data_IF_049110507890
#
_entry.id   IF_049110507890
#
_cell.length_a   1.000
_cell.length_b   1.000
_cell.length_c   1.000
_cell.angle_alpha   90.00
_cell.angle_beta   90.00
_cell.angle_gamma   90.00
#
_symmetry.space_group_name_H-M   'P 1'
#
loop_
_entity.id
_entity.type
_entity.pdbx_description
1 polymer ?
#
# COMPACT_ATOMS: atom_id res chain seq x y z
N UNK A 1 15.68 -8.69 -18.50
CA UNK A 1 14.88 -8.33 -17.01
C UNK A 1 14.53 -7.22 -16.36
N UNK A 2 13.78 -6.46 -16.78
CA UNK A 2 13.45 -5.16 -16.10
C UNK A 2 12.59 -4.93 -14.62
N UNK A 3 13.48 -5.37 -13.73
CA UNK A 3 13.47 -5.34 -12.45
C UNK A 3 14.16 -4.81 -11.39
N UNK A 4 14.05 -4.35 -10.34
CA UNK A 4 15.06 -3.99 -9.52
C UNK A 4 14.51 -4.28 -8.08
N UNK A 5 16.21 -4.16 -6.89
CA UNK A 5 15.86 -3.96 -5.66
C UNK A 5 15.79 -2.90 -5.53
N UNK A 6 14.46 -2.48 -4.62
CA UNK A 6 13.73 -1.17 -4.41
C UNK A 6 14.37 -1.05 -2.40
N UNK A 7 14.16 -2.23 -2.18
CA UNK A 7 14.10 -2.01 -0.87
C UNK A 7 15.36 -2.59 -0.14
N UNK A 8 15.65 -2.18 0.77
CA UNK A 8 17.31 -2.94 1.86
C UNK A 8 16.40 -4.58 2.96
N UNK A 9 17.87 -5.54 2.23
CA UNK A 9 17.41 -6.72 2.53
C UNK A 9 17.14 -6.83 3.82
N UNK A 10 16.20 -8.06 3.98
CA UNK A 10 15.93 -8.41 5.47
C UNK A 10 17.32 -9.58 6.39
N UNK A 11 17.77 -9.36 7.16
CA UNK A 11 18.64 -9.87 7.59
C UNK A 11 18.56 -10.74 9.09
N UNK A 12 18.69 -12.15 8.86
CA UNK A 12 18.69 -13.15 10.41
C UNK A 12 19.59 -13.97 9.99
N UNK A 13 20.43 -13.50 10.93
CA UNK A 13 21.98 -14.65 11.41
C UNK A 13 22.71 -13.97 10.20
N UNK A 14 23.16 -15.29 9.34
CA UNK A 14 23.95 -14.50 8.16
C UNK A 14 23.06 -14.83 7.02
N UNK A 15 21.93 -14.53 6.82
CA UNK A 15 21.12 -14.76 5.59
C UNK A 15 20.60 -13.80 5.15
N UNK A 16 20.80 -13.31 4.35
CA UNK A 16 19.96 -11.85 3.66
C UNK A 16 18.81 -12.43 2.92
N UNK A 17 17.86 -11.78 3.40
CA UNK A 17 16.53 -11.88 2.35
C UNK A 17 16.17 -10.94 1.54
N UNK A 18 15.71 -11.45 0.04
CA UNK A 18 15.51 -10.60 -1.01
C UNK A 18 14.76 -10.68 -1.48
N UNK A 19 13.48 -9.85 -1.82
CA UNK A 19 12.49 -9.47 -2.65
C UNK A 19 12.51 -9.08 -3.82
N UNK A 20 12.02 -8.21 -4.85
CA UNK A 20 12.25 -7.61 -5.56
C UNK A 20 11.11 -7.00 -6.44
N UNK A 21 11.01 -5.64 -6.97
CA UNK A 21 10.00 -5.07 -7.97
C UNK A 21 9.92 -5.46 -9.68
N UNK A 22 9.05 -5.85 -10.37
CA UNK A 22 9.08 -5.83 -11.57
C UNK A 22 8.20 -5.35 -12.25
N UNK A 23 7.66 -4.74 -13.65
CA UNK A 23 7.36 -4.68 -14.30
C UNK A 23 5.42 -4.68 -15.01
N UNK A 24 4.99 -5.45 -13.48
CA UNK A 24 4.00 -5.95 -13.51
C UNK A 24 2.58 -5.80 -14.37
N UNK A 25 2.57 -4.07 -14.88
CA UNK A 25 1.77 -3.69 -15.49
C UNK A 25 1.67 -3.65 -16.97
N UNK A 26 2.69 -3.85 -17.43
CA UNK A 26 3.71 -4.27 -18.71
C UNK A 26 3.47 -5.48 -18.95
N UNK A 27 3.45 -6.62 -18.70
CA UNK A 27 3.83 -7.84 -19.05
C UNK A 27 2.52 -9.01 -18.20
N UNK A 28 1.97 -9.89 -18.95
CA UNK A 28 1.42 -10.76 -18.14
C UNK A 28 2.27 -11.77 -17.54
N UNK A 29 3.02 -11.89 -18.19
CA UNK A 29 4.11 -13.26 -17.47
C UNK A 29 5.29 -12.11 -17.30
N UNK A 30 5.90 -12.59 -16.11
CA UNK A 30 7.37 -11.99 -15.89
C UNK A 30 7.84 -13.04 -15.08
N UNK A 31 8.94 -13.15 -14.18
CA UNK A 31 9.53 -13.94 -12.87
C UNK A 31 8.22 -14.23 -12.12
N UNK A 32 8.34 -15.42 -11.36
CA UNK A 32 7.38 -15.80 -10.36
C UNK A 32 7.34 -14.74 -9.48
N UNK A 33 8.11 -14.13 -8.70
CA UNK A 33 8.14 -12.76 -7.91
C UNK A 33 8.77 -14.09 -6.70
N UNK A 34 10.27 -14.62 -6.90
CA UNK A 34 11.17 -15.21 -6.31
C UNK A 34 11.60 -14.47 -5.60
N UNK A 35 11.50 -14.95 -4.28
CA UNK A 35 12.45 -14.05 -2.79
C UNK A 35 13.65 -15.10 -2.92
N UNK A 36 14.51 -14.04 -2.79
CA UNK A 36 16.17 -15.13 -2.17
C UNK A 36 16.54 -15.09 -0.75
N UNK A 37 17.23 -16.52 -0.89
CA UNK A 37 18.29 -16.21 0.96
C UNK A 37 19.13 -16.12 0.18
N UNK A 38 20.39 -15.28 0.95
CA UNK A 38 21.11 -15.83 0.15
C UNK A 38 22.09 -15.23 1.94
N UNK A 39 23.28 -16.02 1.58
CA UNK A 39 24.60 -16.16 2.65
C UNK A 39 25.43 -14.60 2.37
N UNK A 40 25.38 -13.78 3.52
CA UNK A 40 26.05 -12.69 3.47
C UNK A 40 27.17 -12.65 3.53
N UNK A 41 27.82 -13.83 4.15
CA UNK A 41 29.45 -13.83 4.14
C UNK A 41 30.35 -14.36 3.25
N UNK A 42 29.54 -15.30 1.99
CA UNK A 42 29.90 -15.74 1.04
C UNK A 42 29.70 -14.85 -0.47
N UNK A 43 28.00 -14.77 0.10
CA UNK A 43 27.08 -14.10 -1.23
C UNK A 43 26.63 -15.53 -1.93
N UNK A 44 26.81 -16.75 -1.37
CA UNK A 44 26.34 -17.93 -2.27
C UNK A 44 24.53 -18.16 -1.69
N UNK A 45 23.98 -18.24 -2.83
CA UNK A 45 22.38 -19.14 -2.71
C UNK A 45 22.17 -19.89 -1.62
N UNK A 46 21.45 -19.61 -0.62
CA UNK A 46 21.09 -20.45 0.60
C UNK A 46 19.60 -21.63 -0.17
N UNK A 47 18.19 -20.18 -0.39
CA UNK A 47 17.04 -21.02 -1.02
C UNK A 47 16.68 -19.85 -1.75
N UNK A 48 15.53 -20.72 -2.12
CA UNK A 48 13.99 -19.67 -3.35
C UNK A 48 13.16 -19.84 -2.95
N UNK A 49 12.33 -18.77 -2.90
CA UNK A 49 10.63 -19.24 -2.37
C UNK A 49 10.04 -18.50 -3.68
N UNK A 50 9.01 -19.33 -4.30
CA UNK A 50 8.29 -18.96 -5.20
C UNK A 50 6.48 -18.53 -5.04
N UNK A 51 6.01 -17.53 -5.05
CA UNK A 51 4.81 -17.30 -4.32
C UNK A 51 3.77 -18.03 -5.42
N UNK A 52 4.45 -18.00 -6.68
CA UNK A 52 3.59 -18.53 -8.12
C UNK A 52 3.29 -20.42 -8.00
N UNK A 53 3.11 -20.92 -8.10
CA UNK A 53 2.87 -22.65 -8.28
C UNK A 53 3.47 -22.66 -9.43
N UNK A 54 3.90 -23.60 -9.58
CA UNK A 54 4.61 -23.96 -11.02
C UNK A 54 3.97 -24.02 -12.28
N UNK A 55 3.19 -24.78 -11.74
CA UNK A 55 2.16 -25.00 -13.10
C UNK A 55 1.24 -23.68 -13.97
N UNK A 56 1.21 -22.80 -13.11
CA UNK A 56 0.91 -21.30 -13.06
C UNK A 56 1.94 -20.50 -13.56
N UNK A 57 3.11 -20.45 -13.71
CA UNK A 57 3.96 -19.43 -13.96
C UNK A 57 4.08 -19.10 -15.20
N UNK A 58 3.88 -20.28 -15.98
CA UNK A 58 3.24 -19.90 -17.69
C UNK A 58 2.14 -18.86 -18.25
N UNK A 59 0.76 -18.64 -17.43
CA UNK A 59 -0.38 -17.97 -16.98
C UNK A 59 -0.12 -16.55 -16.09
N UNK A 60 0.96 -16.71 -15.58
CA UNK A 60 1.06 -15.24 -14.54
C UNK A 60 2.65 -15.15 -14.23
N UNK A 61 2.61 -13.80 -13.70
CA UNK A 61 4.19 -13.46 -13.19
C UNK A 61 3.94 -12.73 -12.36
N UNK A 62 4.74 -11.90 -11.56
CA UNK A 62 5.02 -11.25 -10.67
C UNK A 62 4.60 -11.57 -9.20
N UNK A 63 3.70 -11.32 -8.61
CA UNK A 63 3.58 -11.59 -7.11
C UNK A 63 4.62 -11.35 -6.47
N UNK A 64 5.83 -10.15 -6.80
CA UNK A 64 7.01 -9.80 -5.87
C UNK A 64 6.79 -9.54 -4.26
N UNK A 65 7.74 -9.45 -3.70
CA UNK A 65 7.68 -8.97 -2.41
C UNK A 65 9.07 -7.37 -2.54
N UNK A 66 8.07 -6.15 -2.94
CA UNK A 66 9.05 -5.26 -3.14
C UNK A 66 8.71 -4.70 -2.13
N UNK A 67 8.20 -4.60 -1.29
CA UNK A 67 8.05 -4.13 -0.23
C UNK A 67 8.62 -4.52 1.14
N UNK A 68 8.83 -3.79 2.34
CA UNK A 68 9.93 -4.04 3.49
C UNK A 68 9.21 -5.74 4.10
N UNK A 69 10.71 -6.73 4.38
CA UNK A 69 10.23 -7.75 5.14
C UNK A 69 10.77 -7.65 6.36
N UNK A 70 10.02 -8.19 7.37
CA UNK A 70 10.17 -8.27 8.67
C UNK A 70 10.51 -9.32 9.21
N UNK A 71 11.32 -10.01 10.11
CA UNK A 71 11.86 -10.55 10.62
C UNK A 71 11.85 -10.70 12.18
N UNK A 72 10.82 -11.76 12.42
CA UNK A 72 11.66 -12.35 14.19
C UNK A 72 12.43 -13.13 14.98
N UNK A 73 13.60 -12.17 15.37
CA UNK A 73 14.46 -12.48 15.51
C UNK A 73 14.61 -14.00 16.42
N UNK A 74 13.81 -14.05 17.34
CA UNK A 74 13.55 -15.20 18.58
C UNK A 74 12.72 -16.13 17.91
N UNK A 75 11.83 -16.13 16.84
CA UNK A 75 11.42 -17.57 16.40
C UNK A 75 12.22 -17.90 14.79
N UNK A 76 12.94 -16.99 14.18
CA UNK A 76 13.55 -16.82 12.96
C UNK A 76 12.42 -17.39 12.05
N UNK A 77 11.15 -16.81 11.93
CA UNK A 77 10.06 -15.89 11.05
C UNK A 77 10.28 -14.76 10.10
N UNK A 78 10.21 -15.05 9.02
CA UNK A 78 10.33 -14.19 7.98
C UNK A 78 8.92 -13.56 7.14
N UNK A 79 8.76 -12.44 7.68
CA UNK A 79 7.13 -12.24 7.08
C UNK A 79 7.26 -11.32 5.39
N UNK A 80 6.62 -11.97 4.59
CA UNK A 80 6.92 -11.65 2.93
C UNK A 80 5.60 -11.13 2.85
N UNK A 81 5.47 -9.69 2.39
CA UNK A 81 4.20 -8.85 2.20
C UNK A 81 3.99 -9.31 0.35
N UNK A 82 3.46 -10.95 0.13
CA UNK A 82 3.76 -10.62 -1.41
C UNK A 82 2.40 -10.45 -2.07
N UNK A 83 2.66 -9.32 -3.46
CA UNK A 83 2.18 -8.86 -3.95
C UNK A 83 1.15 -8.86 -5.51
N UNK A 84 0.29 -8.27 -6.00
CA UNK A 84 -0.55 -9.05 -6.80
C UNK A 84 0.45 -9.26 -8.16
N UNK A 85 -0.48 -10.41 -8.81
CA UNK A 85 0.04 -11.47 -9.94
C UNK A 85 -0.26 -10.31 -11.18
N UNK A 86 0.76 -10.22 -12.06
CA UNK A 86 0.70 -10.10 -13.32
C UNK A 86 -0.15 -11.18 -14.35
N UNK A 87 -1.21 -10.27 -15.52
CA UNK A 87 -1.12 -8.58 -15.48
C UNK A 87 -2.13 -8.59 -14.66
N UNK A 88 -1.95 -7.02 -13.83
CA UNK A 88 -2.77 -6.45 -12.56
C UNK A 88 -4.48 -5.99 -13.09
N UNK A 89 -4.49 -6.40 -13.96
CA UNK A 89 -6.06 -5.47 -14.25
C UNK A 89 -6.79 -6.62 -14.79
N UNK A 90 -6.61 -7.65 -15.48
CA UNK A 90 -7.28 -8.52 -16.10
C UNK A 90 -6.74 -9.84 -15.70
N UNK A 91 -7.52 -10.99 -14.69
CA UNK A 91 -7.35 -12.11 -14.49
C UNK A 91 -7.79 -13.50 -15.17
N UNK A 92 -8.52 -13.32 -16.24
CA UNK A 92 -9.17 -14.28 -17.45
C UNK A 92 -8.41 -15.68 -17.38
N UNK A 93 -7.28 -15.62 -17.45
CA UNK A 93 -6.22 -16.65 -17.64
C UNK A 93 -5.81 -17.21 -16.09
N UNK A 94 -6.21 -16.47 -15.25
CA UNK A 94 -5.75 -17.32 -14.28
C UNK A 94 -6.50 -18.27 -13.59
N UNK A 95 -6.86 -19.11 -13.55
CA UNK A 95 -8.21 -19.88 -13.33
C UNK A 95 -8.02 -20.89 -11.97
N UNK A 96 -6.97 -21.21 -11.43
CA UNK A 96 -6.94 -21.92 -10.50
C UNK A 96 -6.51 -20.57 -9.08
N UNK A 97 -6.64 -21.13 -8.12
CA UNK A 97 -6.64 -20.73 -6.57
C UNK A 97 -5.08 -20.56 -6.92
N UNK A 98 -4.09 -19.37 -5.82
CA UNK A 98 -2.54 -19.02 -5.53
C UNK A 98 -2.79 -18.40 -4.13
N UNK A 99 -2.88 -19.50 -3.31
CA UNK A 99 -2.95 -18.68 -1.74
C UNK A 99 -1.57 -17.43 -1.24
N UNK A 100 -0.91 -17.91 -1.71
CA UNK A 100 0.44 -17.36 -1.47
C UNK A 100 0.41 -15.92 -2.28
N UNK A 101 -0.41 -15.44 -3.38
CA UNK A 101 -0.48 -14.51 -3.42
C UNK A 101 -1.51 -13.22 -3.53
N UNK A 102 -0.67 -12.16 -3.37
CA UNK A 102 -1.52 -11.41 -2.82
C UNK A 102 -1.91 -11.38 -1.00
N UNK A 103 -0.78 -11.68 -0.62
CA UNK A 103 -0.73 -12.41 0.89
C UNK A 103 0.06 -12.21 1.96
N UNK A 104 0.20 -12.42 3.09
CA UNK A 104 1.09 -12.32 4.09
C UNK A 104 1.56 -14.00 3.76
N UNK A 105 3.15 -14.10 3.77
CA UNK A 105 3.57 -15.46 3.99
C UNK A 105 4.55 -14.79 4.75
N UNK A 106 4.60 -16.47 5.92
CA UNK A 106 5.69 -16.47 6.87
C UNK A 106 6.78 -17.72 6.64
N UNK A 107 8.09 -17.78 6.46
CA UNK A 107 8.96 -18.21 5.94
C UNK A 107 9.95 -18.68 7.39
N UNK A 108 10.85 -19.59 7.57
CA UNK A 108 12.13 -19.94 7.95
C UNK A 108 12.90 -19.46 6.87
N UNK A 109 13.18 -18.08 7.82
CA UNK A 109 14.30 -17.03 7.23
C UNK A 109 15.68 -18.07 7.00
N UNK A 110 15.92 -19.22 7.49
CA UNK A 110 17.30 -19.86 7.09
C UNK A 110 17.07 -20.54 5.93
N UNK A 111 15.87 -21.39 5.31
CA UNK A 111 15.47 -22.48 4.60
C UNK A 111 14.66 -21.48 3.63
N UNK A 112 13.91 -20.71 3.48
CA UNK A 112 12.77 -20.74 2.49
C UNK A 112 11.50 -21.66 3.14
N UNK A 113 11.20 -22.19 3.54
CA UNK A 113 10.24 -23.45 3.94
C UNK A 113 9.14 -22.40 4.44
N UNK A 114 8.18 -22.29 4.02
CA UNK A 114 7.13 -22.19 4.13
C UNK A 114 5.78 -22.49 5.54
N UNK A 115 5.76 -21.60 6.49
CA UNK A 115 5.36 -22.04 7.90
C UNK A 115 4.34 -21.61 7.55
N UNK A 116 3.08 -20.87 6.87
CA UNK A 116 2.01 -20.14 6.88
C UNK A 116 1.80 -19.18 5.76
N UNK A 117 0.29 -18.84 5.11
CA UNK A 117 -0.03 -18.30 4.19
C UNK A 117 -1.09 -17.79 4.75
N UNK A 118 -1.79 -16.48 4.64
CA UNK A 118 -2.43 -15.87 4.46
C UNK A 118 -2.88 -14.92 3.56
N UNK A 119 -3.84 -15.41 2.78
CA UNK A 119 -4.57 -14.64 1.18
C UNK A 119 -5.12 -13.51 1.75
N UNK A 120 -5.21 -12.37 1.40
CA UNK A 120 -5.35 -10.84 1.59
C UNK A 120 -6.33 -10.70 0.44
N UNK A 121 -6.62 -10.73 -0.49
CA UNK A 121 -7.29 -10.37 -1.62
C UNK A 121 -7.66 -12.05 -2.74
N UNK A 122 -8.41 -12.36 -3.23
CA UNK A 122 -8.79 -13.28 -3.68
C UNK A 122 -8.99 -12.68 -5.32
N UNK A 123 -7.81 -13.39 -6.27
CA UNK A 123 -7.86 -12.85 -7.65
C UNK A 123 -7.84 -11.40 -7.61
N UNK A 124 -6.88 -11.18 -7.35
CA UNK A 124 -6.53 -9.35 -7.47
C UNK A 124 -6.46 -9.26 -8.69
N UNK A 125 -7.13 -8.37 -9.19
CA UNK A 125 -7.25 -7.54 -10.28
C UNK A 125 -7.57 -5.99 -10.43
N UNK A 126 -7.02 -5.59 -9.54
CA UNK A 126 -6.69 -3.87 -8.82
C UNK A 126 -5.83 -3.60 -8.76
N UNK A 127 -4.24 -4.09 -8.76
CA UNK A 127 -3.13 -4.28 -8.48
C UNK A 127 -3.52 -3.27 -6.39
N UNK A 128 -3.74 -4.28 -5.94
CA UNK A 128 -4.16 -3.90 -4.24
C UNK A 128 -2.89 -4.88 -4.01
N UNK A 129 -1.65 -4.86 -4.13
CA UNK A 129 -0.69 -5.45 -3.04
C UNK A 129 -0.59 -5.19 -1.79
N UNK A 130 -0.05 -6.03 -1.33
CA UNK A 130 0.55 -6.19 0.26
C UNK A 130 1.80 -5.42 0.43
N UNK A 131 1.46 -4.22 0.42
CA UNK A 131 2.31 -3.33 0.12
C UNK A 131 3.51 -2.55 0.98
N UNK A 132 3.74 -2.66 2.48
CA UNK A 132 4.07 -2.61 3.69
C UNK A 132 4.63 -3.60 4.30
N UNK A 133 6.06 -3.09 4.93
CA UNK A 133 6.41 -4.56 6.04
C UNK A 133 5.47 -4.38 7.07
N UNK A 134 5.23 -6.09 7.42
CA UNK A 134 4.39 -6.35 8.62
C UNK A 134 4.96 -5.88 9.64
N UNK A 135 4.18 -4.94 10.27
CA UNK A 135 4.45 -4.11 11.69
C UNK A 135 4.55 -5.22 13.04
N UNK A 136 5.67 -6.03 14.04
CA UNK A 136 5.51 -6.71 14.33
C UNK A 136 5.35 -6.55 16.10
N UNK A 137 4.42 -6.59 16.92
CA UNK A 137 4.54 -6.80 18.41
C UNK A 137 3.87 -7.86 19.10
N UNK A 138 3.96 -7.66 20.65
CA UNK A 138 3.29 -8.47 21.50
C UNK A 138 1.70 -7.95 21.76
N UNK A 139 1.28 -8.42 21.86
CA UNK A 139 -0.40 -7.78 21.95
C UNK A 139 -0.65 -8.47 23.53
N UNK A 140 -1.30 -7.67 24.31
CA UNK A 140 -1.44 -7.91 26.07
C UNK A 140 -3.64 -7.86 26.12
N UNK A 141 -3.73 -9.34 25.73
CA UNK A 141 -5.02 -9.55 25.72
C UNK A 141 -5.94 -10.52 26.66
N UNK A 142 -6.70 -10.22 27.44
CA UNK A 142 -7.25 -11.29 28.41
C UNK A 142 -5.82 -11.86 29.65
N UNK A 143 -5.23 -10.98 29.93
CA UNK A 143 -3.82 -12.01 30.81
C UNK A 143 -3.09 -12.30 30.07
N UNK A 144 -2.89 -12.68 28.53
CA UNK A 144 -2.25 -13.58 27.89
C UNK A 144 -1.18 -12.34 26.80
N UNK A 145 -0.24 -12.47 26.80
CA UNK A 145 0.72 -12.01 25.40
C UNK A 145 0.26 -12.46 24.77
N UNK A 146 -0.12 -12.66 23.46
CA UNK A 146 -0.28 -13.13 22.12
C UNK A 146 1.12 -12.13 21.02
N UNK A 147 1.93 -12.74 20.63
CA UNK A 147 2.80 -12.73 19.45
C UNK A 147 2.09 -12.08 18.06
N UNK A 148 1.99 -11.04 17.63
CA UNK A 148 1.18 -10.51 17.15
C UNK A 148 1.63 -9.53 15.73
N UNK A 149 1.33 -9.50 14.60
CA UNK A 149 1.93 -8.79 13.48
C UNK A 149 0.74 -8.35 12.37
N UNK A 150 0.73 -6.43 12.11
CA UNK A 150 -0.04 -6.07 11.69
C UNK A 150 0.22 -6.00 10.22
N UNK A 151 -0.46 -6.53 9.47
CA UNK A 151 -0.69 -6.12 8.00
C UNK A 151 -1.60 -5.08 7.44
N UNK A 152 -1.36 -3.57 7.44
CA UNK A 152 -1.68 -2.49 6.85
C UNK A 152 -1.45 -2.66 4.99
N UNK A 153 -2.68 -2.11 4.02
CA UNK A 153 -2.77 -2.61 2.76
C UNK A 153 -3.02 -1.62 2.04
N UNK A 154 -3.14 -1.76 0.68
CA UNK A 154 -3.76 -0.99 -0.30
C UNK A 154 -5.17 -0.68 0.20
N UNK A 155 -6.27 -1.54 0.61
CA UNK A 155 -7.24 -1.86 0.96
C UNK A 155 -7.79 -0.73 1.98
N UNK A 156 -7.28 -0.07 2.36
CA UNK A 156 -7.19 0.30 3.71
C UNK A 156 -7.68 -0.46 4.73
N UNK A 157 -7.30 -1.47 4.76
CA UNK A 157 -8.07 -2.17 5.97
C UNK A 157 -6.77 -2.82 6.63
N UNK A 158 -6.71 -3.31 7.86
CA UNK A 158 -5.70 -3.64 8.80
C UNK A 158 -6.12 -4.82 9.56
N UNK A 159 -5.03 -5.70 9.33
CA UNK A 159 -4.83 -7.19 9.37
C UNK A 159 -4.00 -7.33 10.54
N UNK A 160 -5.02 -8.34 11.75
CA UNK A 160 -3.79 -8.16 12.71
C UNK A 160 -3.87 -9.74 13.22
N UNK A 161 -2.72 -10.17 12.81
CA UNK A 161 -2.58 -11.98 12.87
C UNK A 161 -1.67 -12.54 14.36
N UNK A 162 -1.85 -13.93 14.41
CA UNK A 162 -0.88 -14.24 15.70
C UNK A 162 0.69 -14.77 14.56
N UNK A 163 1.68 -13.78 14.84
CA UNK A 163 2.60 -13.96 13.58
C UNK A 163 3.04 -15.35 14.41
N UNK A 164 2.95 -16.18 15.15
CA UNK A 164 3.56 -17.52 15.10
C UNK A 164 2.57 -18.81 14.18
N UNK A 165 1.33 -18.46 13.80
CA UNK A 165 0.48 -19.61 13.12
C UNK A 165 -0.62 -18.61 11.97
N UNK A 166 -0.06 -17.33 11.82
CA UNK A 166 -0.81 -16.84 10.75
C UNK A 166 -2.56 -16.46 11.16
N UNK A 167 -3.01 -16.90 12.56
CA UNK A 167 -4.44 -16.97 12.70
C UNK A 167 -4.67 -15.53 12.74
N UNK A 168 -6.07 -14.80 12.41
CA UNK A 168 -6.48 -13.62 12.43
C UNK A 168 -6.62 -13.22 14.70
N UNK A 169 -6.73 -12.22 14.82
CA UNK A 169 -6.21 -11.98 16.15
C UNK A 169 -7.53 -10.98 16.49
N UNK A 170 -8.24 -10.57 15.54
CA UNK A 170 -9.52 -10.16 14.98
C UNK A 170 -10.13 -10.67 13.50
N UNK A 171 -11.51 -10.79 13.72
CA UNK A 171 -12.50 -11.12 12.48
C UNK A 171 -12.05 -10.97 11.34
N UNK A 172 -12.22 -11.66 10.47
CA UNK A 172 -11.57 -11.90 9.13
C UNK A 172 -12.93 -12.38 8.67
N UNK A 173 -14.03 -11.92 7.91
CA UNK A 173 -14.59 -12.24 7.44
C UNK A 173 -15.07 -12.25 5.86
N UNK A 174 -15.81 -13.52 5.12
CA UNK A 174 -15.89 -12.89 3.53
C UNK A 174 -17.14 -12.71 3.26
N UNK A 175 -16.75 -11.44 2.61
CA UNK A 175 -17.95 -10.27 2.13
C UNK A 175 -18.04 -10.62 0.59
N UNK A 176 -19.37 -10.72 -0.07
CA UNK A 176 -20.19 -10.53 -0.85
C UNK A 176 -19.99 -9.15 -2.01
N UNK A 177 -19.21 -9.45 -3.60
CA UNK A 177 -18.51 -7.86 -3.90
C UNK A 177 -19.03 -8.65 -5.26
N UNK A 178 -18.85 -7.41 -6.17
CA UNK A 178 -19.70 -7.41 -7.30
C UNK A 178 -18.78 -8.22 -8.84
N UNK A 179 -19.77 -8.84 -9.64
CA UNK A 179 -18.86 -9.68 -10.62
C UNK A 179 -18.58 -8.94 -11.56
N UNK A 180 -17.34 -9.46 -12.41
CA UNK A 180 -17.40 -8.33 -13.82
C UNK A 180 -18.46 -8.46 -14.73
N UNK A 181 -18.19 -7.23 -15.60
CA UNK A 181 -19.06 -7.00 -16.78
C UNK A 181 -18.05 -7.53 -17.96
N UNK A 182 -16.85 -7.80 -17.76
CA UNK A 182 -15.57 -8.15 -18.92
C UNK A 182 -15.76 -9.58 -19.63
N UNK A 183 -15.84 -9.55 -20.73
CA UNK A 183 -15.63 -11.29 -21.06
C UNK A 183 -14.60 -11.31 -20.79
N UNK A 184 -14.48 -12.96 -20.35
CA UNK A 184 -13.53 -13.97 -20.06
C UNK A 184 -12.61 -13.41 -18.14
N UNK A 185 -13.09 -12.87 -18.04
CA UNK A 185 -12.92 -12.58 -16.60
C UNK A 185 -13.77 -13.13 -15.44
N UNK A 186 -12.83 -14.07 -14.57
CA UNK A 186 -13.78 -14.33 -12.87
C UNK A 186 -13.44 -13.90 -12.07
N UNK A 187 -13.89 -12.22 -11.56
CA UNK A 187 -13.67 -11.91 -10.52
C UNK A 187 -14.38 -13.17 -9.16
N UNK A 188 -13.62 -12.81 -8.31
CA UNK A 188 -13.72 -13.71 -6.87
C UNK A 188 -15.28 -13.03 -6.47
N UNK A 189 -16.10 -13.88 -6.21
CA UNK A 189 -17.46 -13.41 -5.72
C UNK A 189 -17.17 -13.20 -4.23
N UNK A 190 -16.33 -13.29 -3.17
CA UNK A 190 -16.45 -12.27 -2.07
C UNK A 190 -14.72 -12.51 -2.07
N UNK A 191 -14.53 -11.82 -0.88
CA UNK A 191 -12.55 -11.18 -0.84
C UNK A 191 -13.20 -11.18 1.19
N UNK A 192 -12.40 -11.20 1.85
CA UNK A 192 -11.45 -11.46 2.85
C UNK A 192 -11.45 -9.65 2.82
N UNK A 193 -12.53 -9.73 4.39
CA UNK A 193 -13.08 -8.18 4.84
C UNK A 193 -12.37 -8.32 5.94
N UNK A 194 -12.19 -7.00 7.06
CA UNK A 194 -11.67 -7.04 8.45
C UNK A 194 -12.80 -6.26 8.69
N UNK A 195 -13.79 -6.28 9.30
CA UNK A 195 -15.05 -5.34 10.29
C UNK A 195 -14.85 -4.48 11.52
N UNK A 196 -13.70 -5.33 12.08
CA UNK A 196 -12.85 -4.93 13.28
C UNK A 196 -11.34 -5.43 13.38
N UNK A 197 -10.39 -4.09 13.59
CA UNK A 197 -10.59 -2.96 13.89
C UNK A 197 -11.01 -2.13 12.97
N UNK A 198 -11.67 -0.67 13.24
CA UNK A 198 -12.51 0.14 12.51
C UNK A 198 -11.59 0.18 10.73
N UNK A 199 -11.93 -0.21 9.82
CA UNK A 199 -11.17 0.09 8.51
C UNK A 199 -10.33 1.54 8.34
N UNK A 200 -9.54 1.44 7.99
CA UNK A 200 -8.89 2.80 7.67
C UNK A 200 -9.62 4.16 6.49
N UNK A 201 -10.18 2.89 5.43
CA UNK A 201 -10.51 3.79 4.62
C UNK A 201 -12.38 3.06 4.81
N UNK A 202 -13.05 4.19 4.35
CA UNK A 202 -14.53 3.15 3.95
C UNK A 202 -15.25 2.74 2.93
N UNK A 203 -16.24 1.91 3.11
CA UNK A 203 -16.68 0.91 1.79
C UNK A 203 -17.07 1.08 0.76
N UNK A 204 -17.41 2.01 0.55
CA UNK A 204 -17.97 3.16 -0.18
C UNK A 204 -16.88 4.78 -0.55
N UNK A 205 -16.67 4.99 -1.73
CA UNK A 205 -15.85 6.34 -2.08
C UNK A 205 -16.61 7.74 -1.65
N UNK A 206 -15.85 8.91 -0.95
CA UNK A 206 -16.82 9.99 -0.95
C UNK A 206 -18.03 10.49 -1.91
N UNK A 207 -18.56 11.36 -1.62
CA UNK A 207 -19.57 11.82 -2.77
C UNK A 207 -18.37 12.82 -3.62
N UNK A 208 -19.20 12.73 -4.65
CA UNK A 208 -18.88 13.89 -5.72
C UNK A 208 -18.22 15.60 -5.06
N UNK A 209 -17.69 15.63 -4.60
CA UNK A 209 -17.02 17.43 -4.69
C UNK A 209 -17.73 18.16 -5.19
N UNK A 210 -18.58 18.64 -4.46
CA UNK A 210 -19.75 19.87 -4.70
C UNK A 210 -18.85 21.47 -5.55
N UNK A 211 -17.86 21.29 -4.92
CA UNK A 211 -16.82 22.54 -5.16
C UNK A 211 -16.22 22.24 -6.82
N UNK A 212 -15.81 20.83 -6.91
CA UNK A 212 -14.82 20.56 -8.21
C UNK A 212 -15.95 20.38 -9.42
N UNK A 213 -17.05 19.81 -9.03
CA UNK A 213 -18.17 19.94 -10.14
C UNK A 213 -19.12 20.75 -10.65
N UNK A 214 -19.48 21.75 -9.55
CA UNK A 214 -19.41 23.50 -9.73
C UNK A 214 -18.74 24.20 -10.81
N UNK A 215 -17.42 24.19 -10.30
CA UNK A 215 -16.19 24.97 -11.36
C UNK A 215 -15.91 24.45 -12.76
N UNK A 216 -16.18 23.15 -12.59
CA UNK A 216 -16.17 21.99 -13.67
C UNK A 216 -17.45 22.10 -14.88
N UNK A 217 -18.44 22.63 -14.31
CA UNK A 217 -19.68 22.81 -15.09
C UNK A 217 -20.31 21.44 -15.15
N UNK A 218 -20.11 20.67 -14.17
CA UNK A 218 -20.90 19.38 -13.94
C UNK A 218 -20.11 17.98 -14.34
N UNK A 219 -18.54 18.54 -14.48
CA UNK A 219 -17.90 17.05 -15.55
C UNK A 219 -17.79 15.83 -14.59
N UNK A 220 -17.69 16.42 -13.18
CA UNK A 220 -17.39 15.07 -12.32
C UNK A 220 -18.17 14.28 -12.22
N UNK A 221 -19.62 14.86 -11.91
CA UNK A 221 -21.17 13.91 -11.89
C UNK A 221 -21.24 13.63 -13.34
N UNK A 222 -21.25 13.86 -14.46
CA UNK A 222 -21.26 13.59 -16.08
C UNK A 222 -20.14 12.07 -16.06
N UNK A 223 -18.73 12.28 -15.47
CA UNK A 223 -18.05 11.08 -15.47
C UNK A 223 -18.53 9.82 -14.82
N UNK A 224 -18.83 10.43 -13.79
CA UNK A 224 -18.87 9.56 -12.62
C UNK A 224 -20.04 8.37 -13.16
N UNK A 225 -21.47 9.25 -13.81
CA UNK A 225 -22.58 8.78 -14.52
C UNK A 225 -22.32 7.94 -15.27
N UNK A 226 -21.17 7.55 -16.24
CA UNK A 226 -21.04 6.79 -17.34
C UNK A 226 -20.32 5.72 -17.16
N UNK A 227 -19.78 5.74 -15.55
CA UNK A 227 -18.56 4.59 -15.26
C UNK A 227 -19.17 3.63 -14.36
N UNK A 228 -18.58 2.77 -14.18
CA UNK A 228 -19.45 1.92 -13.45
C UNK A 228 -18.32 2.03 -11.19
N UNK A 229 -19.24 2.34 -10.63
CA UNK A 229 -19.08 3.00 -9.47
C UNK A 229 -20.25 1.41 -8.49
N UNK A 230 -19.38 0.41 -7.86
CA UNK A 230 -20.06 -0.44 -6.74
C UNK A 230 -19.13 -0.31 -5.44
N UNK A 231 -18.56 0.71 -5.51
CA UNK A 231 -17.64 0.51 -3.74
C UNK A 231 -16.45 -0.16 -4.18
N UNK A 232 -16.08 -0.46 -3.35
CA UNK A 232 -14.72 -1.13 -2.75
C UNK A 232 -14.92 -2.88 -3.68
N UNK A 233 -13.82 -2.67 -4.26
CA UNK A 233 -13.60 -4.36 -5.01
C UNK A 233 -14.76 -3.83 -6.46
N UNK A 234 -15.19 -2.70 -7.20
CA UNK A 234 -15.72 -2.90 -8.17
C UNK A 234 -14.74 -3.37 -9.34
N UNK A 235 -14.97 -4.21 -10.01
CA UNK A 235 -13.92 -4.60 -11.18
C UNK A 235 -13.51 -3.54 -12.46
N UNK A 236 -12.57 -3.78 -13.10
CA UNK A 236 -12.17 -3.02 -13.92
C UNK A 236 -13.33 -3.98 -14.91
N UNK A 237 -13.76 -2.58 -15.83
CA UNK A 237 -14.92 -2.42 -17.45
C UNK A 237 -14.46 -1.61 -18.36
N UNK A 238 -14.61 -2.34 -19.65
CA UNK A 238 -14.41 -1.57 -20.90
C UNK A 238 -15.05 -0.19 -20.64
N UNK A 239 -16.14 0.00 -20.05
CA UNK A 239 -16.54 1.33 -20.01
C UNK A 239 -15.99 2.24 -18.58
N UNK A 240 -15.31 1.80 -18.05
CA UNK A 240 -14.54 2.61 -17.13
C UNK A 240 -15.35 2.29 -16.02
N UNK A 241 -14.70 2.04 -14.50
CA UNK A 241 -14.92 1.53 -13.41
C UNK A 241 -13.97 2.44 -12.63
N UNK A 242 -14.82 3.15 -11.09
CA UNK A 242 -14.17 3.49 -9.82
C UNK A 242 -13.00 2.35 -9.16
N UNK A 243 -11.86 2.42 -9.22
CA UNK A 243 -11.14 1.49 -8.06
C UNK A 243 -11.22 2.26 -6.52
N UNK A 244 -11.99 1.85 -6.12
CA UNK A 244 -11.74 2.35 -4.14
C UNK A 244 -11.40 1.54 -3.64
N UNK A 245 -10.04 2.03 -2.47
CA UNK A 245 -9.06 2.58 -2.84
C UNK A 245 -8.58 1.96 -3.46
N UNK A 246 -8.03 2.60 -4.51
CA UNK A 246 -7.23 2.68 -6.24
C UNK A 246 -5.37 2.02 -5.55
N UNK A 247 -4.69 1.77 -6.69
CA UNK A 247 -3.48 1.82 -6.41
C UNK A 247 -2.30 2.51 -5.36
N UNK A 248 -2.77 3.89 -5.18
CA UNK A 248 -2.60 4.97 -4.46
C UNK A 248 -3.63 5.14 -3.38
N UNK A 249 -4.30 4.61 -2.84
CA UNK A 249 -5.39 4.49 -1.73
C UNK A 249 -5.01 3.63 -1.12
N UNK A 250 -5.64 3.05 0.56
CA UNK A 250 -5.41 2.68 1.54
C UNK A 250 -4.16 3.43 2.16
N UNK A 251 -3.67 2.14 2.45
CA UNK A 251 -1.94 2.38 3.39
C UNK A 251 -0.49 2.05 2.26
N UNK A 252 -0.08 3.41 1.88
CA UNK A 252 0.92 3.11 1.11
C UNK A 252 2.14 2.73 1.83
N UNK A 253 3.32 2.16 0.94
CA UNK A 253 4.70 1.40 1.51
C UNK A 253 5.24 1.68 2.57
N UNK A 254 4.97 2.30 3.19
CA UNK A 254 5.90 3.06 4.47
C UNK A 254 5.27 2.34 5.53
N UNK A 255 3.78 1.98 5.53
CA UNK A 255 2.65 1.19 6.33
C UNK A 255 2.37 2.44 7.83
N UNK A 256 2.49 1.35 9.30
CA UNK A 256 3.03 1.97 9.67
C UNK A 256 3.81 1.92 11.45
N UNK A 257 3.69 2.87 12.21
CA UNK A 257 4.25 2.22 13.52
C UNK A 257 3.40 2.17 14.81
N UNK A 258 4.07 1.27 15.47
CA UNK A 258 3.29 0.88 16.60
C UNK A 258 4.70 1.19 18.19
N UNK A 259 4.01 1.72 19.27
CA UNK A 259 4.66 1.96 20.41
C UNK A 259 4.51 0.15 20.96
N UNK A 260 5.71 -0.61 21.29
CA UNK A 260 5.19 -2.03 22.05
C UNK A 260 4.92 -1.83 23.10
N UNK A 261 5.48 -0.77 24.17
CA UNK A 261 4.85 -0.74 25.22
C UNK A 261 3.61 -0.90 25.71
N UNK A 262 2.59 -0.10 24.63
CA UNK A 262 1.10 0.19 25.09
C UNK A 262 0.49 -0.21 23.97
N UNK A 263 1.45 -0.99 22.69
CA UNK A 263 0.12 -1.62 21.66
C UNK A 263 -0.68 -0.41 21.20
N UNK A 264 -0.17 0.56 21.43
CA UNK A 264 -0.35 1.94 20.25
C UNK A 264 -0.22 1.72 18.86
N UNK A 265 -0.84 1.74 17.65
CA UNK A 265 -0.62 1.68 16.38
C UNK A 265 -1.14 2.96 15.76
N UNK A 266 0.09 3.77 15.20
CA UNK A 266 -0.25 4.69 13.94
C UNK A 266 0.13 4.56 12.88
N UNK A 267 -0.92 4.78 11.75
CA UNK A 267 -0.84 4.65 10.56
C UNK A 267 -1.64 5.53 9.69
N UNK A 268 -0.85 6.27 8.82
CA UNK A 268 -1.38 7.18 7.01
C UNK A 268 -2.37 6.46 6.35
N UNK A 269 -3.87 6.62 5.88
CA UNK A 269 -4.05 6.31 4.60
C UNK A 269 -4.31 7.41 3.79
N UNK A 270 -4.81 6.70 2.84
CA UNK A 270 -5.50 8.00 1.74
C UNK A 270 -6.68 6.85 0.99
N UNK A 271 -7.32 8.45 0.62
CA UNK A 271 -8.60 8.28 -0.17
C UNK A 271 -8.58 8.65 -1.36
N UNK A 272 -7.95 7.93 -2.36
CA UNK A 272 -7.79 8.37 -3.63
C UNK A 272 -8.44 7.33 -4.24
N UNK A 273 -10.26 7.72 -5.11
CA UNK A 273 -9.98 7.07 -6.20
C UNK A 273 -9.75 7.09 -7.59
N UNK A 274 -9.40 6.03 -8.38
CA UNK A 274 -8.95 6.20 -9.73
C UNK A 274 -10.17 5.24 -10.82
N UNK A 275 -9.66 5.82 -12.10
CA UNK A 275 -10.54 5.18 -13.04
C UNK A 275 -10.34 4.51 -14.11
N UNK A 276 -10.19 2.85 -13.71
CA UNK A 276 -9.92 1.67 -14.22
C UNK A 276 -10.61 1.57 -15.59
N UNK A 277 -10.04 1.30 -16.90
CA UNK A 277 -10.49 1.21 -17.93
C UNK A 277 -9.84 0.29 -18.89
N UNK A 278 -10.53 -1.15 -19.32
CA UNK A 278 -9.76 -2.32 -20.05
C UNK A 278 -10.15 -1.88 -21.25
N UNK A 279 -9.23 -2.06 -22.56
CA UNK A 279 -9.01 -1.69 -23.88
C UNK A 279 -8.30 -3.20 -24.58
N UNK A 280 -9.75 -3.69 -25.03
CA UNK A 280 -9.64 -4.73 -25.88
C UNK A 280 -8.61 -4.71 -26.96
N UNK A 281 -7.92 -5.85 -26.50
CA UNK A 281 -6.27 -5.84 -27.15
C UNK A 281 -6.17 -5.46 -28.69
N UNK A 282 -7.03 -5.16 -29.92
CA UNK A 282 -7.26 -5.16 -31.07
C UNK A 282 -7.82 -3.98 -31.48
N UNK A 283 -8.32 -2.79 -30.19
CA UNK A 283 -8.43 -1.71 -30.34
C UNK A 283 -6.71 -0.79 -29.63
N UNK A 284 -6.44 -1.69 -28.67
CA UNK A 284 -5.40 -1.48 -27.60
C UNK A 284 -4.49 -1.03 -28.91
N UNK A 285 -4.28 -2.46 -29.49
CA UNK A 285 -3.14 -2.23 -31.21
C UNK A 285 -3.09 -1.29 -32.02
N UNK A 286 -4.52 -1.42 -32.28
CA UNK A 286 -4.84 -0.11 -33.40
C UNK A 286 -4.41 1.49 -32.72
N UNK A 287 -4.48 1.63 -31.40
CA UNK A 287 -4.48 3.32 -30.53
C UNK A 287 -3.02 3.32 -30.41
N UNK A 288 -2.43 2.19 -29.85
CA UNK A 288 -0.88 2.28 -28.98
C UNK A 288 0.11 1.84 -30.06
N UNK A 289 0.21 1.09 -31.04
CA UNK A 289 0.98 0.19 -31.96
C UNK A 289 1.90 -0.45 -30.69
N UNK A 290 2.83 -0.40 -30.58
CA UNK A 290 3.49 -1.65 -29.77
C UNK A 290 4.37 -0.85 -28.35
N UNK A 291 3.86 -0.11 -27.98
CA UNK A 291 4.16 0.77 -26.70
C UNK A 291 3.33 0.81 -25.88
N UNK A 292 4.14 0.10 -24.77
CA UNK A 292 4.20 -0.52 -23.79
C UNK A 292 3.26 0.29 -22.40
N UNK A 293 3.72 1.68 -22.35
CA UNK A 293 2.85 3.18 -21.69
C UNK A 293 2.66 4.84 -22.69
N UNK A 294 1.50 4.40 -22.09
CA UNK A 294 0.95 5.22 -23.10
C UNK A 294 0.95 7.40 -21.88
N UNK A 295 1.31 7.71 -22.52
CA UNK A 295 1.17 9.76 -21.37
C UNK A 295 -0.17 9.38 -21.03
N UNK A 296 -1.29 9.38 -21.92
CA UNK A 296 -2.60 8.98 -21.34
C UNK A 296 -2.95 8.14 -20.31
N UNK A 297 -2.05 7.25 -19.53
CA UNK A 297 -2.28 6.30 -18.24
C UNK A 297 -2.35 5.27 -19.25
N UNK A 298 -2.31 5.08 -19.99
CA UNK A 298 -2.24 3.70 -20.91
C UNK A 298 -1.26 2.69 -20.51
N UNK A 299 -1.10 1.34 -20.29
CA UNK A 299 -0.62 0.01 -20.10
C UNK A 299 -1.02 -1.03 -20.97
N UNK A 300 0.23 -1.72 -21.66
CA UNK A 300 0.10 -2.56 -22.26
C UNK A 300 -0.30 -3.74 -22.22
N UNK A 301 -0.35 -4.64 -20.73
CA UNK A 301 -0.41 -5.29 -20.48
C UNK A 301 0.06 -7.01 -21.39
N UNK A 302 1.14 -6.90 -22.09
CA UNK A 302 1.20 -7.53 -23.16
C UNK A 302 0.93 -9.21 -23.08
N UNK A 303 0.78 -9.77 -23.97
CA UNK A 303 0.22 -10.87 -23.31
C UNK A 303 -1.11 -11.18 -23.08
N UNK A 304 -1.84 -10.26 -22.65
CA UNK A 304 -2.91 -10.37 -22.48
C UNK A 304 -4.14 -10.04 -23.23
N UNK A 305 -5.29 -10.40 -23.13
CA UNK A 305 -6.56 -10.06 -23.80
C UNK A 305 -6.91 -8.43 -23.95
N UNK A 306 -6.06 -7.75 -23.04
CA UNK A 306 -6.92 -6.65 -22.92
C UNK A 306 -5.82 -5.62 -22.80
N UNK A 307 -5.70 -4.36 -22.94
CA UNK A 307 -4.28 -3.10 -22.62
C UNK A 307 -5.50 -2.74 -21.32
N UNK A 308 -4.60 -1.61 -20.70
CA UNK A 308 -5.26 -1.10 -19.35
C UNK A 308 -5.00 0.46 -19.42
N UNK A 309 -6.22 1.24 -19.04
CA UNK A 309 -6.01 2.60 -18.70
C UNK A 309 -6.03 2.78 -17.56
N UNK A 310 -5.60 3.33 -16.52
CA UNK A 310 -5.48 4.05 -15.51
C UNK A 310 -5.96 5.76 -15.64
N UNK A 311 -6.90 6.85 -14.90
CA UNK A 311 -7.02 7.75 -15.17
C UNK A 311 -7.06 8.37 -13.61
N UNK A 312 -6.27 9.26 -13.00
CA UNK A 312 -6.64 9.73 -12.10
C UNK A 312 -8.47 10.90 -12.23
N UNK A 313 -9.05 10.41 -11.09
CA UNK A 313 -10.56 10.72 -11.06
C UNK A 313 -10.64 12.49 -10.87
N UNK A 314 -9.77 12.99 -11.56
CA UNK A 314 -10.03 14.97 -11.28
C UNK A 314 -10.72 15.40 -12.62
N UNK A 315 -10.93 16.27 -12.15
CA UNK A 315 -11.99 17.86 -13.19
C UNK A 315 -10.51 18.29 -14.05
N UNK A 316 -10.84 19.30 -15.05
CA UNK A 316 -10.24 19.53 -15.90
C UNK A 316 -9.32 20.43 -15.69
N UNK A 317 -9.31 21.09 -14.16
CA UNK A 317 -8.56 21.83 -13.39
C UNK A 317 -7.49 21.44 -12.75
N UNK A 318 -7.29 19.42 -12.47
CA UNK A 318 -6.74 18.98 -11.86
C UNK A 318 -7.46 18.89 -10.25
N UNK A 319 -8.38 19.32 -10.09
CA UNK A 319 -9.45 19.28 -8.68
C UNK A 319 -9.97 17.63 -8.65
N UNK A 320 -9.44 17.28 -7.24
CA UNK A 320 -10.10 15.78 -7.01
C UNK A 320 -11.96 15.96 -6.84
N UNK A 321 -11.93 14.84 -7.77
CA UNK A 321 -13.87 15.00 -7.90
C UNK A 321 -14.77 14.35 -7.15
N UNK A 322 -13.80 13.62 -5.93
CA UNK A 322 -14.47 13.45 -4.71
C UNK A 322 -14.06 14.12 -3.60
N UNK A 323 -15.01 14.40 -2.60
CA UNK A 323 -14.54 15.04 -0.96
C UNK A 323 -13.94 14.89 -0.45
N UNK A 324 -13.05 15.60 0.34
CA UNK A 324 -12.15 15.43 1.23
C UNK A 324 -12.37 14.42 2.28
N UNK A 325 -12.14 14.10 3.03
CA UNK A 325 -10.11 14.08 3.23
C UNK A 325 -10.24 13.24 2.12
N UNK A 326 -8.54 13.95 1.75
CA UNK A 326 -7.92 13.02 0.71
C UNK A 326 -6.42 12.09 1.40
N UNK A 327 -6.37 12.29 2.85
CA UNK A 327 -5.71 11.51 3.38
C UNK A 327 -5.65 11.85 4.82
N UNK A 328 -5.23 10.96 5.62
CA UNK A 328 -5.82 11.05 7.06
C UNK A 328 -4.70 10.14 7.95
N UNK A 329 -4.69 10.02 9.31
CA UNK A 329 -3.96 9.55 10.12
C UNK A 329 -4.58 9.28 11.78
N UNK A 330 -4.85 7.93 11.55
CA UNK A 330 -5.06 7.25 12.69
C UNK A 330 -4.38 6.42 13.42
N UNK A 331 -5.07 6.44 15.10
CA UNK A 331 -4.55 5.98 15.80
C UNK A 331 -5.45 4.72 16.61
N UNK A 332 -4.80 3.46 16.74
CA UNK A 332 -5.58 2.59 17.09
C UNK A 332 -4.89 1.91 18.43
N UNK A 333 -5.30 1.34 19.42
CA UNK A 333 -5.36 0.29 20.74
C UNK A 333 -5.05 -0.94 19.79
N UNK A 334 -4.32 -1.60 19.38
CA UNK A 334 -4.06 -2.99 19.12
C UNK A 334 -4.54 -4.50 20.24
N UNK A 335 -4.30 -4.14 21.36
CA UNK A 335 -5.01 -5.12 22.36
C UNK A 335 -6.17 -4.79 22.07
N UNK A 336 -7.09 -3.60 22.25
CA UNK A 336 -8.48 -4.00 21.94
C UNK A 336 -9.24 -3.57 21.06
N UNK A 337 -8.27 -3.57 19.75
CA UNK A 337 -8.70 -3.25 18.36
C UNK A 337 -9.34 -1.64 18.54
N UNK A 338 -9.52 -0.73 19.18
CA UNK A 338 -10.27 0.57 19.19
C UNK A 338 -9.76 1.01 18.42
N UNK A 339 -10.52 2.37 18.10
CA UNK A 339 -9.83 3.72 17.38
C UNK A 339 -9.90 4.86 18.32
N UNK A 340 -8.76 4.92 18.34
CA UNK A 340 -8.55 6.25 19.52
C UNK A 340 -9.13 7.44 19.07
N UNK A 341 -8.19 7.85 18.03
CA UNK A 341 -8.52 8.81 17.18
C UNK A 341 -8.28 8.71 15.71
N UNK A 342 -8.86 9.79 14.94
CA UNK A 342 -8.58 10.04 12.62
C UNK A 342 -8.43 11.04 12.97
N UNK A 343 -7.62 11.91 12.34
CA UNK A 343 -7.73 12.90 11.63
C UNK A 343 -7.01 13.20 10.27
N UNK A 344 -7.56 14.24 9.68
CA UNK A 344 -7.14 14.47 8.35
C UNK A 344 -5.66 14.60 8.50
N UNK A 345 -4.83 14.63 6.85
CA UNK A 345 -3.37 14.74 7.43
C UNK A 345 -2.94 15.16 6.13
N UNK A 346 -1.05 16.04 6.24
CA UNK A 346 -1.35 16.86 5.11
C UNK A 346 -2.35 17.90 4.87
N UNK A 347 -1.59 18.80 3.69
CA UNK A 347 -2.53 19.71 3.04
C UNK A 347 -2.12 19.56 1.80
N UNK A 348 -2.89 19.82 0.84
CA UNK A 348 -2.91 20.12 -0.76
C UNK A 348 -2.31 21.84 -0.97
N UNK A 349 -1.11 21.65 -1.63
CA UNK A 349 -0.93 22.96 -2.14
C UNK A 349 -1.53 23.39 -3.47
N UNK A 350 -2.00 24.43 -4.16
CA UNK A 350 -2.62 24.65 -5.37
C UNK A 350 -2.19 25.90 -5.96
N UNK A 351 -2.08 26.39 -6.93
CA UNK A 351 -2.29 27.48 -7.74
C UNK A 351 -1.22 28.73 -6.42
N UNK A 352 -0.02 27.75 -5.93
CA UNK A 352 0.50 29.11 -5.08
C UNK A 352 -0.39 28.95 -3.55
N UNK A 353 -1.29 28.73 -3.42
CA UNK A 353 -2.27 28.43 -1.98
C UNK A 353 -2.20 26.95 -1.35
N UNK A 354 -1.90 27.24 0.30
CA UNK A 354 -2.30 25.76 0.33
C UNK A 354 -4.26 25.50 0.96
N UNK A 355 -4.41 24.52 0.63
CA UNK A 355 -6.18 24.36 0.91
C UNK A 355 -5.97 23.78 2.17
N UNK A 356 -7.32 23.68 2.89
CA UNK A 356 -7.77 23.88 4.27
C UNK A 356 -6.74 22.66 4.99
N UNK A 357 -6.64 22.70 5.91
CA UNK A 357 -5.68 21.50 6.98
C UNK A 357 -6.87 20.03 6.86
N UNK A 358 -8.23 20.76 6.97
CA UNK A 358 -9.13 19.16 7.22
C UNK A 358 -9.44 18.68 5.83
N UNK A 359 -9.16 18.79 4.50
CA UNK A 359 -8.72 18.38 3.21
C UNK A 359 -7.72 17.26 3.36
N UNK A 360 -6.75 17.46 4.31
CA UNK A 360 -5.62 16.30 4.36
C UNK A 360 -5.06 16.71 2.26
N UNK A 361 -3.82 15.46 2.82
CA UNK A 361 -3.29 15.21 1.43
C UNK A 361 -3.17 14.14 1.63
N UNK A 362 -2.72 13.50 -0.13
CA UNK A 362 -1.83 12.17 -0.24
C UNK A 362 -0.46 11.61 0.41
N UNK A 363 -0.52 11.00 1.65
CA UNK A 363 0.59 10.53 2.05
C UNK A 363 1.22 9.25 1.29
N UNK A 364 2.53 9.03 1.89
CA UNK A 364 3.26 7.79 1.30
C UNK A 364 4.08 7.55 1.73
N UNK A 365 4.55 8.17 3.01
CA UNK A 365 5.68 7.76 3.99
C UNK A 365 4.85 7.52 5.71
N UNK A 366 6.15 6.89 6.15
CA UNK A 366 5.24 6.05 7.05
C UNK A 366 5.85 6.99 8.60
N UNK A 367 4.99 7.05 9.75
CA UNK A 367 5.63 7.44 10.96
C UNK A 367 6.27 6.76 11.68
N UNK A 368 7.39 7.34 12.45
CA UNK A 368 8.00 6.56 13.75
C UNK A 368 7.86 7.14 14.84
N UNK A 369 7.65 6.15 15.79
CA UNK A 369 7.08 6.31 17.50
C UNK A 369 8.24 5.74 18.50
N UNK A 370 8.19 7.13 18.95
CA UNK A 370 8.96 7.62 19.89
C UNK A 370 8.79 6.99 21.63
N UNK A 371 9.94 6.13 22.61
CA UNK A 371 9.39 5.93 23.70
C UNK A 371 8.27 7.05 24.72
N UNK A 372 9.14 8.64 24.04
CA UNK A 372 8.70 9.52 24.77
C UNK A 372 7.08 9.86 24.48
N UNK A 373 6.18 8.81 23.60
CA UNK A 373 4.92 9.31 23.12
C UNK A 373 4.93 10.44 22.30
N UNK A 374 6.00 10.83 21.20
CA UNK A 374 5.78 11.73 20.07
C UNK A 374 5.94 10.67 18.40
N UNK A 375 5.16 11.26 17.97
CA UNK A 375 5.51 10.54 16.57
C UNK A 375 5.46 11.49 15.82
N UNK A 376 7.17 11.01 15.12
CA UNK A 376 7.22 11.91 13.99
C UNK A 376 6.97 11.40 12.42
N UNK A 377 6.83 12.37 11.56
CA UNK A 377 6.32 12.23 9.91
C UNK A 377 6.06 13.15 9.06
N UNK A 378 6.65 12.87 7.85
CA UNK A 378 6.42 13.89 6.96
C UNK A 378 5.19 13.39 6.11
N UNK A 379 5.61 12.52 5.50
CA UNK A 379 4.51 11.55 4.68
C UNK A 379 3.86 12.41 3.39
N UNK A 380 3.24 13.62 3.77
CA UNK A 380 2.47 14.46 2.51
C UNK A 380 3.14 15.08 2.21
N UNK A 381 2.39 15.43 0.59
CA UNK A 381 2.48 16.61 -0.14
C UNK A 381 2.92 17.84 -0.09
N UNK A 382 2.55 17.98 1.27
CA UNK A 382 2.75 19.53 1.28
C UNK A 382 4.52 19.92 1.91
N UNK A 383 5.40 19.14 1.90
CA UNK A 383 6.81 19.53 2.22
C UNK A 383 7.16 19.94 3.75
N UNK A 384 6.11 19.78 4.65
CA UNK A 384 6.19 19.52 6.10
C UNK A 384 6.56 18.34 7.17
N UNK A 385 7.28 18.68 7.67
CA UNK A 385 8.05 17.53 8.62
C UNK A 385 7.18 17.95 10.11
N UNK A 386 6.95 16.89 10.74
CA UNK A 386 5.59 16.85 12.03
C UNK A 386 6.49 15.90 13.53
N UNK A 387 6.10 17.13 14.39
CA UNK A 387 5.69 16.12 15.47
C UNK A 387 4.79 15.63 15.99
N UNK A 388 4.08 14.72 16.51
CA UNK A 388 2.59 14.98 16.64
C UNK A 388 2.87 14.06 18.11
N UNK A 389 2.03 14.53 18.97
CA UNK A 389 1.14 13.65 20.62
C UNK A 389 0.77 12.79 20.23
N UNK A 390 0.86 11.16 20.20
CA UNK A 390 0.55 10.13 20.39
C UNK A 390 -1.13 9.93 20.98
N UNK A 391 -1.25 10.11 21.86
CA UNK A 391 -2.31 10.06 22.43
C UNK A 391 -3.54 10.90 22.02
N UNK A 392 -3.31 11.99 21.81
CA UNK A 392 -4.40 12.94 20.76
C UNK A 392 -4.30 13.23 19.82
N UNK A 393 -3.33 12.60 18.74
CA UNK A 393 -3.02 12.73 17.49
C UNK A 393 -2.74 14.50 16.77
N UNK A 394 -2.49 15.64 18.30
CA UNK A 394 -1.92 17.09 18.35
C UNK A 394 -1.02 17.32 17.31
N UNK A 395 -0.92 17.92 16.21
CA UNK A 395 0.39 18.26 16.38
C UNK A 395 1.09 19.21 16.99
N UNK A 396 2.50 19.11 17.60
CA UNK A 396 2.96 20.03 18.41
C UNK A 396 3.90 20.40 17.83
N UNK A 397 4.53 20.07 16.54
CA UNK A 397 5.24 20.78 16.38
C UNK A 397 5.44 20.31 14.70
N UNK A 398 5.49 21.71 13.72
CA UNK A 398 5.85 21.78 12.22
C UNK A 398 7.38 22.15 11.54
N UNK A 399 7.64 21.45 10.45
CA UNK A 399 9.00 22.80 9.78
C UNK A 399 8.80 22.17 8.41
N UNK A 400 8.87 23.45 7.53
CA UNK A 400 8.72 23.67 6.58
C UNK A 400 10.39 22.80 5.71
N UNK A 401 10.50 21.74 5.15
CA UNK A 401 11.28 20.88 4.11
C UNK A 401 11.55 21.39 2.40
N UNK A 402 12.40 21.11 2.07
CA UNK A 402 12.81 21.43 0.54
C UNK A 402 11.82 20.49 -0.51
N UNK A 403 11.36 19.60 -0.12
CA UNK A 403 10.40 18.35 -0.93
C UNK A 403 9.71 17.91 0.53
N UNK A 404 8.58 16.92 -0.01
CA UNK A 404 8.06 16.15 0.89
C UNK A 404 8.99 15.04 1.32
N UNK A 405 8.59 14.87 2.69
CA UNK A 405 9.90 13.40 2.53
C UNK A 405 8.69 12.33 3.10
N UNK A 406 9.22 11.74 2.31
CA UNK A 406 8.16 10.14 2.18
C UNK A 406 8.80 8.70 2.50
N UNK A 407 9.99 9.08 2.74
CA UNK A 407 10.58 7.93 3.71
C UNK A 407 10.25 7.89 5.05
N UNK A 408 10.10 7.02 5.88
CA UNK A 408 10.51 7.28 7.29
C UNK A 408 11.41 7.61 7.69
N UNK A 409 10.60 8.33 8.73
CA UNK A 409 12.01 9.22 9.56
C UNK A 409 12.75 8.45 10.42
N UNK A 410 14.11 8.12 10.98
CA UNK A 410 15.31 7.64 11.71
C UNK A 410 15.25 8.61 13.17
N UNK A 411 14.82 7.78 14.02
CA UNK A 411 15.47 8.98 15.17
C UNK A 411 16.44 7.80 15.86
N UNK A 412 17.55 8.58 16.18
CA UNK A 412 19.12 8.19 17.35
C UNK A 412 19.31 8.81 17.71
N UNK A 413 20.02 8.37 19.10
CA UNK A 413 20.89 8.69 19.98
C UNK A 413 22.43 8.99 19.62
N UNK A 414 22.68 10.15 19.57
CA UNK A 414 24.46 11.10 19.55
C UNK A 414 24.94 11.36 20.45
N UNK A 415 25.71 11.49 21.49
CA UNK A 415 26.40 11.78 22.43
C UNK A 415 25.40 12.46 23.40
N UNK A 416 24.28 11.08 23.48
CA UNK A 416 23.45 11.29 24.67
C UNK A 416 22.13 12.66 24.33
N UNK A 417 22.22 13.09 23.06
CA UNK A 417 21.50 13.70 22.69
C UNK A 417 20.66 12.97 21.19
N UNK A 418 19.54 13.37 21.44
CA UNK A 418 18.21 12.14 20.48
C UNK A 418 17.98 13.37 19.52
N UNK A 419 18.06 12.89 18.05
CA UNK A 419 17.90 13.30 17.02
C UNK A 419 16.35 12.48 15.83
N UNK A 420 15.87 13.36 15.39
CA UNK A 420 15.33 12.78 14.15
C UNK A 420 15.72 12.97 13.18
N UNK A 421 15.62 12.09 11.90
CA UNK A 421 16.27 12.51 10.80
C UNK A 421 15.06 12.70 9.61
N UNK A 422 15.44 13.35 8.74
CA UNK A 422 14.33 13.42 7.73
C UNK A 422 14.98 13.48 6.17
N UNK A 423 14.67 12.28 5.20
CA UNK A 423 14.79 12.95 4.00
C UNK A 423 13.67 13.22 3.01
N UNK A 424 14.15 14.37 3.04
CA UNK A 424 13.33 15.47 1.95
C UNK A 424 13.40 15.25 0.71
N UNK A 425 13.47 14.22 0.03
CA UNK A 425 13.73 14.00 -1.65
C UNK A 425 12.70 13.85 -2.20
N UNK A 426 11.51 13.88 -1.98
CA UNK A 426 10.15 13.99 -2.43
C UNK A 426 10.21 12.06 -3.32
N UNK A 427 9.17 12.60 -4.48
CA UNK A 427 9.26 10.78 -5.18
C UNK A 427 9.06 11.24 -6.37
N UNK A 428 9.45 11.25 -7.73
CA UNK A 428 9.37 11.62 -9.01
C UNK A 428 8.47 11.44 -9.81
N UNK A 429 7.33 10.61 -9.07
CA UNK A 429 5.93 10.77 -9.74
C UNK A 429 5.21 10.95 -9.12
N UNK A 430 5.11 10.94 -8.03
CA UNK A 430 3.68 11.31 -6.83
C UNK A 430 4.23 12.85 -6.21
N UNK A 431 5.21 13.25 -5.95
CA UNK A 431 5.35 14.94 -5.08
C UNK A 431 5.56 16.04 -6.13
N UNK A 432 5.00 16.97 -6.03
CA UNK A 432 5.22 18.40 -6.49
C UNK A 432 6.78 18.58 -6.80
N UNK A 433 7.79 18.02 -6.06
CA UNK A 433 8.73 18.93 -5.55
C UNK A 433 10.21 17.48 -5.30
N UNK A 434 11.40 17.65 -5.93
CA UNK A 434 12.06 16.79 -5.50
C UNK A 434 13.02 17.84 -5.05
N UNK A 435 14.54 17.06 -4.00
CA UNK A 435 15.57 17.56 -3.38
C UNK A 435 16.44 16.19 -2.84
N UNK A 436 17.34 16.62 -2.84
CA UNK A 436 18.45 16.30 -2.08
C UNK A 436 18.54 16.44 -0.35
N UNK A 437 17.86 16.97 -0.17
CA UNK A 437 17.83 17.56 0.97
C UNK A 437 17.80 16.08 2.04
N UNK A 438 18.79 16.40 3.21
CA UNK A 438 18.77 15.27 4.35
C UNK A 438 18.76 16.46 5.59
N UNK A 439 18.07 16.40 6.49
CA UNK A 439 18.03 16.85 7.85
C UNK A 439 17.76 16.73 9.32
N UNK A 440 18.54 16.72 10.37
CA UNK A 440 18.04 16.44 11.78
C UNK A 440 18.22 17.46 12.60
N UNK A 441 16.82 17.05 13.53
CA UNK A 441 16.32 18.13 13.89
C UNK A 441 16.78 16.94 15.44
N UNK A 442 16.69 17.90 16.82
CA UNK A 442 17.29 18.01 18.05
C UNK A 442 16.62 18.94 18.76
N UNK A 443 15.88 18.68 19.92
CA UNK A 443 16.15 19.89 20.90
C UNK A 443 16.84 20.50 20.96
N UNK A 444 17.02 21.68 21.68
CA UNK A 444 17.93 22.75 21.77
C UNK A 444 18.03 22.21 23.17
N UNK A 445 19.96 22.64 23.48
CA UNK A 445 20.46 22.13 24.63
C UNK A 445 19.74 23.24 25.96
#
# INVERSE_FOLDING_TARGET
MEGGLIQPPAVYKDTLILGWAGLDWVYKTENPGTVYGIDARTGKLKWTFDPIPPDQQNQTGTSNVWAGISVDPETGLAFLPVSSPSPNYYGGDRLKEMPMVTATVAVNAETGEVKWARQLIHHDIWDLDINSAPTLVDLHKNGQTIPALVQANKMGLMVVLNRNTGEPIYPIVEKAYPASDVPGEHASPTQPFVPYPAPLVAEQMPPVSTLADITSFGQCSRWKARIRDEGRYTPPSLRGSISWPATVGGVEWGGGAVDPTTGTYVVNADQVPQVYTLIPRAEANQKYGNAQRGDDGYSAQEGSAYGFKLENFLNMWGMPCWAPPYGQLSSYDLNTGKLLWRKPFGQVQKWGFYMPESWGSVTIGAPVITKSGLVFIGASMDSRVRAIDLKTGNVLWKQIVDAPAVAQPAVYTYKGKEYVLFVAGGNGILTPRLSDQLVAFALPN
#
